data_IF_938522247651
#
_entry.id   IF_938522247651
#
_cell.length_a   1.000
_cell.length_b   1.000
_cell.length_c   1.000
_cell.angle_alpha   90.00
_cell.angle_beta   90.00
_cell.angle_gamma   90.00
#
_symmetry.space_group_name_H-M   'P 1'
#
loop_
_entity.id
_entity.type
_entity.pdbx_description
1 polymer ?
#
# COMPACT_ATOMS: atom_id res chain seq x y z
N UNK A 1 -8.45 -26.50 -18.00
CA UNK A 1 -7.24 -24.94 -17.92
C UNK A 1 -7.38 -23.98 -17.07
N UNK A 2 -7.05 -24.38 -15.62
CA UNK A 2 -6.85 -23.74 -14.28
C UNK A 2 -5.34 -22.95 -15.17
N UNK A 3 -6.51 -21.53 -14.72
CA UNK A 3 -5.57 -20.44 -14.50
C UNK A 3 -4.78 -20.03 -13.71
N UNK A 4 -2.69 -20.45 -13.10
CA UNK A 4 -2.09 -20.19 -12.15
C UNK A 4 -2.37 -18.42 -11.85
N UNK A 5 -3.03 -18.18 -10.68
CA UNK A 5 -3.01 -16.77 -9.88
C UNK A 5 -1.93 -17.41 -9.35
N UNK A 6 -0.38 -16.63 -10.31
CA UNK A 6 0.51 -16.07 -9.34
C UNK A 6 0.19 -15.10 -8.19
N UNK A 7 0.18 -15.87 -6.89
CA UNK A 7 0.03 -15.16 -5.42
C UNK A 7 1.39 -14.44 -5.42
N UNK A 8 1.75 -13.35 -5.99
CA UNK A 8 2.31 -12.61 -5.65
C UNK A 8 2.49 -11.55 -4.55
N UNK A 9 2.35 -12.90 -3.36
CA UNK A 9 2.37 -12.78 -1.55
C UNK A 9 3.22 -12.76 -1.14
N UNK A 10 4.52 -11.86 -0.73
CA UNK A 10 5.48 -12.01 -0.07
C UNK A 10 5.55 -11.60 0.78
N UNK A 11 6.15 -12.68 1.86
CA UNK A 11 7.15 -12.29 3.12
C UNK A 11 7.97 -11.03 2.95
N UNK A 12 8.22 -10.35 3.96
CA UNK A 12 9.04 -8.80 3.91
C UNK A 12 10.63 -9.40 4.10
N UNK A 13 11.24 -10.67 4.30
CA UNK A 13 12.56 -11.22 4.75
C UNK A 13 13.13 -11.83 3.32
N UNK A 14 11.85 -12.56 2.42
CA UNK A 14 12.39 -13.07 1.04
C UNK A 14 12.12 -11.54 -0.07
N UNK A 15 11.87 -10.29 0.81
CA UNK A 15 11.77 -9.17 -0.23
C UNK A 15 12.66 -8.00 -0.34
N UNK A 16 13.87 -7.89 0.75
CA UNK A 16 14.86 -7.08 0.57
C UNK A 16 15.72 -6.96 -0.11
N UNK A 17 15.84 -8.47 -1.29
CA UNK A 17 16.50 -8.57 -2.88
C UNK A 17 15.41 -8.09 -3.77
N UNK A 18 14.50 -7.70 -3.60
CA UNK A 18 13.38 -7.70 -5.04
C UNK A 18 13.41 -6.53 -4.79
N UNK A 19 13.93 -5.55 -6.14
CA UNK A 19 13.27 -3.78 -5.85
C UNK A 19 12.08 -4.22 -6.95
N UNK A 20 11.19 -3.30 -6.37
CA UNK A 20 10.31 -3.22 -7.21
C UNK A 20 10.16 -2.84 -9.18
N UNK A 21 9.37 -3.95 -10.05
CA UNK A 21 9.90 -3.91 -11.23
C UNK A 21 9.40 -2.39 -11.79
N UNK A 22 10.00 -2.16 -13.05
CA UNK A 22 9.15 -0.88 -14.04
C UNK A 22 7.85 -0.96 -13.97
N UNK A 23 6.68 -2.05 -13.96
CA UNK A 23 5.64 -2.40 -14.26
C UNK A 23 5.13 -2.00 -12.82
N UNK A 24 5.57 -2.30 -11.69
CA UNK A 24 4.88 -2.56 -10.44
C UNK A 24 5.22 -0.96 -9.72
N UNK A 25 4.12 0.69 -9.90
CA UNK A 25 4.66 1.64 -9.59
C UNK A 25 3.79 1.91 -8.40
N UNK A 26 2.75 1.13 -7.81
CA UNK A 26 2.44 1.20 -6.06
C UNK A 26 3.13 0.11 -5.27
N UNK A 27 2.96 0.61 -4.23
CA UNK A 27 3.35 -0.44 -2.84
C UNK A 27 2.33 -0.43 -2.14
N UNK A 28 2.05 -1.13 -1.54
CA UNK A 28 0.77 -1.22 -0.36
C UNK A 28 1.91 -1.76 1.12
N UNK A 29 1.99 -1.02 1.81
CA UNK A 29 2.36 -1.56 3.22
C UNK A 29 1.32 -2.01 4.50
N UNK A 30 0.95 -2.93 4.97
CA UNK A 30 0.43 -3.55 6.04
C UNK A 30 0.59 -4.04 6.80
N UNK A 31 -0.20 -4.44 8.12
CA UNK A 31 0.38 -5.51 9.19
C UNK A 31 -0.46 -7.13 8.18
N UNK A 32 0.38 -7.62 8.79
CA UNK A 32 -0.19 -9.30 8.20
C UNK A 32 -0.87 -9.62 8.88
N UNK A 33 -1.49 -9.25 10.17
CA UNK A 33 -2.76 -9.85 10.27
C UNK A 33 -4.19 -9.09 9.72
N UNK A 34 -3.56 -7.58 9.18
CA UNK A 34 -4.96 -7.30 8.40
C UNK A 34 -5.01 -7.72 7.02
N UNK A 35 -4.43 -8.46 6.38
CA UNK A 35 -4.47 -9.06 5.19
C UNK A 35 -5.30 -10.46 5.01
N UNK A 36 -6.44 -10.20 5.63
CA UNK A 36 -7.19 -11.73 5.39
C UNK A 36 -8.03 -11.22 3.90
N UNK A 37 -8.88 -12.51 3.48
CA UNK A 37 -9.41 -12.74 1.97
C UNK A 37 -10.24 -11.71 2.16
N UNK A 38 -11.24 -11.49 3.17
CA UNK A 38 -12.29 -10.14 2.95
C UNK A 38 -11.12 -8.84 2.29
N UNK A 39 -10.43 -8.67 3.45
CA UNK A 39 -9.79 -6.94 3.25
C UNK A 39 -9.53 -7.26 2.34
N UNK A 40 -8.21 -8.08 1.27
CA UNK A 40 -7.75 -8.32 0.12
C UNK A 40 -8.96 -8.09 -0.74
N UNK A 41 -10.26 -8.44 -0.86
CA UNK A 41 -10.97 -8.28 -1.68
C UNK A 41 -11.47 -6.41 -1.25
N UNK A 42 -11.88 -6.31 -0.26
CA UNK A 42 -11.63 -4.43 -0.36
C UNK A 42 -10.59 -3.74 -1.04
N UNK A 43 -9.25 -4.20 -0.38
CA UNK A 43 -8.13 -3.84 -1.72
C UNK A 43 -8.30 -3.38 -2.53
N UNK A 44 -8.66 -4.53 -3.46
CA UNK A 44 -8.71 -4.85 -4.62
C UNK A 44 -10.48 -3.94 -5.39
N UNK A 45 -10.92 -3.84 -4.41
CA UNK A 45 -12.16 -3.36 -5.23
C UNK A 45 -11.83 -1.14 -5.13
N UNK A 46 -11.00 -0.95 -3.84
CA UNK A 46 -10.23 0.61 -3.68
C UNK A 46 -9.61 0.49 -5.27
N UNK A 47 -8.45 -0.35 -5.09
CA UNK A 47 -7.62 0.02 -6.49
C UNK A 47 -8.48 0.05 -7.72
N UNK A 48 -9.15 -1.01 -7.88
CA UNK A 48 -10.08 -0.81 -8.98
C UNK A 48 -11.00 0.16 -9.01
N UNK A 49 -11.45 0.78 -8.00
CA UNK A 49 -11.84 2.00 -8.05
C UNK A 49 -11.94 3.06 -8.99
N UNK A 50 -10.23 2.96 -9.03
CA UNK A 50 -8.74 4.44 -9.37
C UNK A 50 -8.17 3.70 -10.42
N UNK A 51 -8.91 3.15 -11.16
CA UNK A 51 -8.41 2.08 -12.48
C UNK A 51 -6.97 1.21 -12.37
N UNK A 52 -6.18 1.09 -11.18
CA UNK A 52 -4.90 0.37 -10.70
C UNK A 52 -5.61 -0.77 -10.59
N UNK A 53 -4.67 -1.68 -11.32
CA UNK A 53 -4.19 -3.26 -11.44
C UNK A 53 -3.39 -3.91 -10.78
N UNK A 54 -4.02 -4.33 -9.47
CA UNK A 54 -3.50 -4.76 -8.36
C UNK A 54 -2.48 -5.95 -8.79
N UNK A 55 -2.73 -6.73 -9.52
CA UNK A 55 -2.15 -8.05 -9.26
C UNK A 55 -0.52 -7.41 -10.71
N UNK A 56 -0.97 -6.43 -11.24
CA UNK A 56 -0.20 -6.26 -11.99
C UNK A 56 1.08 -5.18 -11.54
N UNK A 57 0.25 -4.19 -10.91
CA UNK A 57 1.11 -3.02 -11.06
C UNK A 57 1.15 -2.53 -9.01
N UNK A 58 0.60 -3.70 -8.14
CA UNK A 58 0.89 -3.19 -7.05
C UNK A 58 1.82 -4.46 -5.69
N UNK A 59 2.79 -3.78 -5.56
CA UNK A 59 3.80 -4.73 -4.57
C UNK A 59 2.87 -4.44 -3.08
N UNK A 60 2.25 -5.70 -3.04
CA UNK A 60 1.96 -5.99 -1.26
C UNK A 60 3.24 -6.51 -0.32
N UNK A 61 3.30 -5.75 0.66
CA UNK A 61 4.18 -5.66 1.89
C UNK A 61 3.53 -5.87 2.77
N UNK A 62 3.41 -7.31 3.55
CA UNK A 62 3.06 -7.36 4.83
C UNK A 62 3.93 -7.90 5.95
N UNK A 63 3.52 -6.92 6.97
CA UNK A 63 4.74 -6.18 8.17
C UNK A 63 4.24 -7.20 9.09
N UNK A 64 5.11 -8.29 10.02
CA UNK A 64 4.79 -8.51 11.46
C UNK A 64 4.88 -7.49 12.29
N UNK A 65 4.35 -7.44 13.44
CA UNK A 65 3.90 -6.00 14.75
C UNK A 65 5.15 -5.67 15.11
N UNK A 66 6.73 -6.64 15.22
CA UNK A 66 7.73 -6.11 15.70
C UNK A 66 9.24 -5.93 14.79
N UNK A 67 8.71 -5.77 13.22
CA UNK A 67 9.40 -4.88 12.38
C UNK A 67 9.41 -4.16 12.09
N UNK A 68 10.87 -3.67 11.42
CA UNK A 68 11.11 -2.39 11.01
C UNK A 68 11.99 -2.30 9.53
N UNK A 69 10.97 -1.63 8.52
CA UNK A 69 12.13 -1.62 7.44
C UNK A 69 12.10 -0.05 7.07
N UNK A 70 13.22 -0.19 5.67
CA UNK A 70 13.43 0.99 5.11
C UNK A 70 12.82 0.95 3.47
N UNK A 71 11.52 1.76 3.70
CA UNK A 71 10.83 1.23 2.16
C UNK A 71 11.59 1.80 1.30
N UNK A 72 12.38 2.94 1.68
CA UNK A 72 12.81 4.00 0.62
C UNK A 72 13.95 3.48 -0.57
N UNK A 73 14.21 2.60 0.48
CA UNK A 73 15.41 1.37 -0.45
C UNK A 73 14.48 0.73 -1.72
N UNK A 74 13.65 -0.13 -1.64
CA UNK A 74 12.52 -0.41 -2.56
C UNK A 74 12.58 0.27 -3.55
N UNK A 75 12.34 1.69 -3.80
CA UNK A 75 12.41 2.18 -4.57
C UNK A 75 12.86 2.94 -5.48
N UNK A 76 13.95 2.44 -6.62
CA UNK A 76 14.51 2.65 -7.80
C UNK A 76 13.86 3.95 -8.65
N UNK A 77 12.46 3.70 -8.95
CA UNK A 77 11.88 4.44 -9.81
C UNK A 77 10.53 5.82 -9.16
N UNK A 78 10.13 6.54 -10.02
CA UNK A 78 8.74 7.08 -9.36
C UNK A 78 7.65 6.27 -9.59
N UNK A 79 7.10 6.26 -7.98
CA UNK A 79 6.06 5.27 -7.97
C UNK A 79 4.97 6.22 -6.18
N UNK A 80 3.96 5.35 -6.10
CA UNK A 80 3.12 5.48 -5.05
C UNK A 80 3.47 4.19 -3.69
N UNK A 81 2.90 4.89 -2.62
CA UNK A 81 3.17 4.29 -1.81
C UNK A 81 2.34 4.45 -0.81
N UNK A 82 1.40 3.50 -0.40
CA UNK A 82 -0.15 3.47 0.40
C UNK A 82 0.71 2.65 1.98
N UNK A 83 0.47 3.58 3.07
CA UNK A 83 0.57 2.85 4.44
C UNK A 83 -0.54 3.05 5.09
N UNK A 84 -0.98 2.11 5.14
CA UNK A 84 -2.13 1.52 5.95
C UNK A 84 -2.20 0.70 7.46
N UNK A 85 -2.01 1.70 8.18
CA UNK A 85 -2.46 0.68 9.27
C UNK A 85 -0.65 0.60 10.71
N UNK A 86 0.01 1.50 9.77
CA UNK A 86 1.21 1.42 10.19
C UNK A 86 2.09 2.48 10.66
N UNK A 87 2.62 2.54 11.85
CA UNK A 87 2.96 3.69 12.11
C UNK A 87 4.01 4.11 10.92
N UNK A 88 4.41 5.73 10.20
CA UNK A 88 5.51 5.54 9.35
C UNK A 88 6.89 5.45 9.73
N UNK A 89 6.95 5.92 11.04
CA UNK A 89 8.39 5.70 11.97
C UNK A 89 8.91 4.33 11.76
N UNK A 90 8.10 3.38 11.39
CA UNK A 90 8.29 1.56 11.22
C UNK A 90 9.17 1.70 10.08
N UNK A 91 8.91 2.21 9.07
CA UNK A 91 8.85 1.94 7.68
C UNK A 91 10.05 3.08 7.22
N UNK A 92 10.33 3.59 8.36
CA UNK A 92 11.86 4.62 8.13
C UNK A 92 11.39 6.09 7.76
N UNK A 93 10.18 6.30 7.96
CA UNK A 93 9.81 8.23 7.70
C UNK A 93 9.97 8.29 8.99
N UNK A 94 11.38 9.50 9.03
CA UNK A 94 11.28 10.88 10.22
C UNK A 94 10.64 11.91 9.89
N UNK A 95 10.05 12.08 9.42
CA UNK A 95 8.91 13.20 9.46
C UNK A 95 7.58 12.49 9.26
N UNK A 96 6.31 13.17 9.94
CA UNK A 96 5.05 13.31 10.21
C UNK A 96 4.24 13.50 9.02
N UNK A 97 3.72 11.92 8.51
CA UNK A 97 2.64 12.51 7.57
C UNK A 97 1.62 12.33 8.06
N UNK A 98 0.66 13.24 7.17
CA UNK A 98 -0.61 13.57 7.04
C UNK A 98 -1.60 12.54 6.30
N UNK A 99 -2.38 11.96 7.78
CA UNK A 99 -3.23 11.22 7.48
C UNK A 99 -4.27 11.49 6.44
N UNK A 100 -4.66 10.42 5.50
CA UNK A 100 -5.38 10.74 3.82
C UNK A 100 -4.88 11.96 3.27
N UNK A 101 -3.58 12.05 3.25
CA UNK A 101 -3.21 13.44 2.16
C UNK A 101 -1.55 12.99 0.96
N UNK A 102 -1.71 12.87 0.08
CA UNK A 102 -0.55 12.72 -0.50
C UNK A 102 0.65 13.66 -0.29
N UNK A 103 1.52 12.97 0.09
CA UNK A 103 2.71 13.83 0.40
C UNK A 103 3.50 13.29 -0.09
N UNK A 104 4.54 14.31 -1.53
CA UNK A 104 5.78 13.67 -2.49
C UNK A 104 6.86 14.05 -1.25
N UNK A 105 7.37 12.55 -1.10
CA UNK A 105 8.89 12.82 -0.51
C UNK A 105 9.96 12.04 -1.91
N UNK A 106 10.52 12.73 -2.23
CA UNK A 106 11.63 12.67 -3.72
C UNK A 106 11.04 12.10 -4.97
N UNK A 107 10.98 11.09 -5.28
CA UNK A 107 10.33 10.36 -6.19
C UNK A 107 8.81 9.46 -6.05
N UNK A 108 8.45 9.83 -4.86
CA UNK A 108 7.24 8.74 -4.37
C UNK A 108 6.48 9.76 -3.90
N UNK A 109 5.16 9.22 -4.39
CA UNK A 109 4.13 10.28 -3.18
C UNK A 109 3.35 8.94 -2.47
N UNK A 110 3.36 9.44 -1.04
CA UNK A 110 2.67 8.61 -0.01
C UNK A 110 1.74 9.25 0.66
N UNK A 111 1.23 8.11 0.67
CA UNK A 111 -0.46 8.16 1.07
C UNK A 111 -0.50 7.54 2.55
N UNK A 112 -0.55 7.68 3.36
CA UNK A 112 -0.89 7.41 5.03
C UNK A 112 -2.36 7.19 5.26
N UNK A 113 -3.08 6.40 5.79
CA UNK A 113 -4.25 6.07 6.16
C UNK A 113 -4.16 5.24 7.79
N UNK A 114 -5.53 4.55 7.83
CA UNK A 114 -6.18 3.71 9.04
C UNK A 114 -5.80 2.05 8.45
N UNK A 115 -5.89 1.01 9.13
CA UNK A 115 -6.29 0.05 8.92
C UNK A 115 -7.14 -0.68 7.73
N UNK A 116 -6.73 -0.85 7.37
CA UNK A 116 -8.15 -2.45 6.77
C UNK A 116 -9.22 -2.74 7.80
N UNK A 117 -8.57 -3.54 8.54
CA UNK A 117 -10.02 -3.49 9.59
C UNK A 117 -10.91 -2.17 9.88
N UNK A 118 -9.77 -0.97 10.46
CA UNK A 118 -10.74 0.23 10.78
C UNK A 118 -11.22 0.86 9.72
N UNK A 119 -10.82 0.75 8.07
CA UNK A 119 -11.59 1.35 6.90
C UNK A 119 -12.93 0.19 6.93
N UNK A 120 -12.94 -1.00 7.18
CA UNK A 120 -14.06 -1.55 6.98
C UNK A 120 -15.08 -1.28 7.75
N UNK A 121 -15.08 -0.84 8.89
CA UNK A 121 -15.52 -0.80 9.74
C UNK A 121 -16.39 0.85 9.73
N UNK A 122 -15.05 1.98 9.32
CA UNK A 122 -15.81 3.25 9.73
C UNK A 122 -16.09 4.15 8.26
N UNK A 123 -16.94 4.30 7.65
CA UNK A 123 -17.54 5.12 6.53
C UNK A 123 -16.62 6.67 6.31
N UNK A 124 -16.77 7.28 7.80
CA UNK A 124 -15.64 8.12 7.97
C UNK A 124 -14.85 8.14 7.11
N UNK A 125 -13.36 7.39 8.03
CA UNK A 125 -12.51 6.92 7.12
C UNK A 125 -12.52 6.16 5.52
N UNK A 126 -13.31 5.78 5.46
CA UNK A 126 -13.51 5.61 4.33
C UNK A 126 -13.89 6.67 2.81
N UNK A 127 -14.60 7.59 3.55
CA UNK A 127 -14.73 8.74 2.70
C UNK A 127 -13.45 9.54 2.37
N UNK A 128 -12.92 9.75 3.18
CA UNK A 128 -11.52 10.20 3.83
C UNK A 128 -10.82 9.71 2.66
N UNK A 129 -10.37 8.03 2.66
CA UNK A 129 -9.12 7.43 1.60
C UNK A 129 -9.92 7.89 0.06
N UNK A 130 -10.92 7.73 -0.02
CA UNK A 130 -12.34 7.88 -1.21
C UNK A 130 -11.16 9.43 -2.00
N UNK A 131 -11.65 10.06 -0.92
CA UNK A 131 -11.42 11.54 -1.64
C UNK A 131 -10.15 11.54 -2.23
N UNK A 132 -9.31 11.26 -0.93
CA UNK A 132 -7.42 11.61 -1.90
C UNK A 132 -7.09 10.58 -2.99
N UNK A 133 -7.87 9.60 -2.71
CA UNK A 133 -7.51 9.03 -3.74
C UNK A 133 -8.42 9.51 -5.37
N UNK A 134 -9.28 9.90 -5.11
CA UNK A 134 -9.83 10.54 -6.11
C UNK A 134 -9.16 11.95 -6.69
N UNK A 135 -8.96 12.80 -5.75
CA UNK A 135 -8.25 13.65 -6.28
C UNK A 135 -6.46 13.45 -7.08
N UNK A 136 -6.30 12.41 -6.65
CA UNK A 136 -4.59 12.21 -7.43
C UNK A 136 -4.67 11.39 -8.77
N UNK A 137 -6.09 10.30 -8.72
CA UNK A 137 -6.07 9.43 -9.45
C UNK A 137 -7.04 10.03 -10.41
N UNK A 138 -8.07 10.72 -10.11
CA UNK A 138 -9.29 11.01 -11.39
C UNK A 138 -9.51 12.41 -11.38
N UNK A 139 -9.74 12.54 -12.81
CA UNK A 139 -9.54 13.89 -13.52
C UNK A 139 -10.83 14.98 -13.12
#
# INVERSE_FOLDING_TARGET
MESEKMDLVFNIGELLSETMSEQQKYGVVLPINDFTEENEIMLNAIFKAVMVDITNQVKILKMEENQEIRIMDMYAQPGYLFIMGIPPEKIGFTMPLISYQFTKIGRINVLQSDSLMVLKSNVEAKKKLWNSLKSEFLP
#
